data_IF_147979327822
#
_entry.id   IF_147979327822
#
_cell.length_a   1.000
_cell.length_b   1.000
_cell.length_c   1.000
_cell.angle_alpha   90.00
_cell.angle_beta   90.00
_cell.angle_gamma   90.00
#
_symmetry.space_group_name_H-M   'P 1'
#
loop_
_entity.id
_entity.type
_entity.pdbx_description
1 polymer ?
#
# COMPACT_ATOMS: atom_id res chain seq x y z
N UNK A 1 -27.69 -18.39 31.04
CA UNK A 1 -28.17 -19.11 29.24
C UNK A 1 -27.76 -17.97 28.22
N UNK A 2 -27.08 -18.27 27.50
CA UNK A 2 -26.43 -17.22 26.38
C UNK A 2 -27.96 -17.44 24.99
N UNK A 3 -27.93 -16.11 25.17
CA UNK A 3 -28.67 -15.67 23.55
C UNK A 3 -27.93 -14.41 23.03
N UNK A 4 -26.84 -15.05 22.33
CA UNK A 4 -26.54 -15.20 21.08
C UNK A 4 -27.29 -13.23 20.60
N UNK A 5 -25.83 -12.67 19.99
CA UNK A 5 -25.80 -12.54 18.67
C UNK A 5 -26.29 -12.06 17.68
N UNK A 6 -27.24 -11.48 17.10
CA UNK A 6 -27.59 -11.57 15.48
C UNK A 6 -26.83 -10.56 14.99
N UNK A 7 -25.56 -10.51 14.15
CA UNK A 7 -24.97 -9.80 13.15
C UNK A 7 -25.76 -9.07 12.22
N UNK A 8 -26.95 -9.30 12.18
CA UNK A 8 -27.44 -8.32 9.90
C UNK A 8 -28.54 -7.90 9.95
N UNK A 9 -27.55 -6.52 11.00
CA UNK A 9 -28.81 -5.34 10.64
C UNK A 9 -27.81 -4.07 9.86
N UNK A 10 -27.23 -4.64 8.81
CA UNK A 10 -26.20 -3.55 7.80
C UNK A 10 -26.49 -2.69 7.22
N UNK A 11 -27.59 -1.81 7.87
CA UNK A 11 -28.39 -1.28 7.22
C UNK A 11 -27.10 -0.31 6.32
N UNK A 12 -27.59 -0.72 4.84
CA UNK A 12 -27.02 0.08 3.36
C UNK A 12 -27.60 1.91 3.67
N UNK A 13 -26.64 2.75 4.43
CA UNK A 13 -26.73 3.94 4.81
C UNK A 13 -25.59 4.28 3.24
N UNK A 14 -25.99 4.74 2.63
CA UNK A 14 -25.26 5.41 1.03
C UNK A 14 -24.64 6.69 1.26
N UNK A 15 -23.99 6.55 2.18
CA UNK A 15 -23.23 7.61 3.02
C UNK A 15 -21.68 7.01 2.63
N UNK A 16 -20.56 7.78 2.30
CA UNK A 16 -19.43 7.42 1.86
C UNK A 16 -18.55 7.61 3.85
N UNK A 17 -18.60 6.40 4.10
CA UNK A 17 -18.13 6.14 5.26
C UNK A 17 -16.53 6.65 5.94
N UNK A 18 -16.10 7.80 5.77
CA UNK A 18 -14.84 8.20 6.20
C UNK A 18 -14.56 7.59 7.67
N UNK A 19 -14.57 6.59 8.15
CA UNK A 19 -14.34 6.23 9.52
C UNK A 19 -12.88 6.57 10.18
N UNK A 20 -12.03 7.48 10.43
CA UNK A 20 -10.95 7.41 11.24
C UNK A 20 -11.22 6.20 12.65
N UNK A 21 -9.88 6.04 12.97
CA UNK A 21 -9.83 5.17 14.15
C UNK A 21 -8.46 5.22 14.70
N UNK A 22 -8.68 6.06 15.63
CA UNK A 22 -7.72 6.91 16.69
C UNK A 22 -7.44 6.11 18.33
N UNK A 23 -6.49 5.56 18.72
CA UNK A 23 -6.92 5.25 20.07
C UNK A 23 -5.87 6.08 20.92
N UNK A 24 -6.59 6.37 21.88
CA UNK A 24 -6.14 7.45 23.05
C UNK A 24 -4.73 6.54 23.92
N UNK A 25 -3.83 6.74 23.53
CA UNK A 25 -2.62 6.56 24.71
C UNK A 25 -2.86 6.27 25.98
N UNK A 26 -3.16 5.21 26.78
CA UNK A 26 -2.74 4.38 27.99
C UNK A 26 -1.36 5.27 28.36
N UNK A 27 -1.14 5.44 29.85
CA UNK A 27 0.13 5.92 30.27
C UNK A 27 0.94 5.20 30.44
N UNK A 28 0.90 3.78 30.50
CA UNK A 28 1.40 2.51 30.56
C UNK A 28 2.50 2.50 29.23
N UNK A 29 1.43 2.80 28.16
CA UNK A 29 2.10 2.73 26.55
C UNK A 29 3.07 3.56 25.87
N UNK A 30 2.78 4.54 27.17
CA UNK A 30 4.15 5.96 26.75
C UNK A 30 5.17 5.28 27.28
N UNK A 31 5.39 4.94 28.37
CA UNK A 31 6.17 4.55 29.54
C UNK A 31 7.56 2.96 28.75
N UNK A 32 6.29 2.53 27.24
CA UNK A 32 7.30 1.39 27.05
C UNK A 32 8.04 1.68 25.54
N UNK A 33 7.72 3.18 25.27
CA UNK A 33 8.28 4.01 23.86
C UNK A 33 7.32 2.62 23.03
N UNK A 34 6.43 2.23 23.10
CA UNK A 34 5.81 1.98 22.13
C UNK A 34 5.36 3.10 21.27
N UNK A 35 5.35 3.32 20.42
CA UNK A 35 4.88 3.79 18.99
C UNK A 35 3.31 3.67 18.80
N UNK A 36 2.61 4.60 19.25
CA UNK A 36 1.02 4.84 19.40
C UNK A 36 0.57 3.76 18.29
N UNK A 37 -0.26 2.19 18.39
CA UNK A 37 -0.09 1.32 17.19
C UNK A 37 -1.46 1.45 15.94
N UNK A 38 -2.23 2.17 15.95
CA UNK A 38 -2.73 2.56 14.60
C UNK A 38 -3.72 4.01 14.84
N UNK A 39 -2.88 4.81 13.92
CA UNK A 39 -4.12 5.84 13.17
C UNK A 39 -4.20 5.12 11.68
N UNK A 40 -6.00 5.04 12.11
CA UNK A 40 -6.15 4.40 10.69
C UNK A 40 -6.78 5.32 10.17
N UNK A 41 -7.02 5.60 9.02
CA UNK A 41 -8.37 6.09 7.92
C UNK A 41 -8.32 5.40 6.91
N UNK A 42 -10.03 4.94 6.90
CA UNK A 42 -10.56 4.42 6.05
C UNK A 42 -11.56 5.04 5.03
N UNK A 43 -11.67 4.93 3.87
CA UNK A 43 -12.22 5.56 2.95
C UNK A 43 -12.92 4.65 2.12
N UNK A 44 -14.07 4.38 2.61
CA UNK A 44 -15.15 2.98 1.54
C UNK A 44 -16.23 4.07 1.26
N UNK A 45 -16.51 3.42 -0.33
CA UNK A 45 -17.59 4.30 -1.12
C UNK A 45 -17.31 4.49 -2.04
N UNK A 46 -18.22 5.42 -2.88
CA UNK A 46 -17.59 5.48 -4.76
C UNK A 46 -16.96 6.97 -4.57
N UNK A 47 -15.67 7.19 -3.93
CA UNK A 47 -14.55 8.02 -4.28
C UNK A 47 -14.27 8.35 -5.36
N UNK A 48 -14.11 9.42 -5.94
CA UNK A 48 -13.68 9.52 -7.67
C UNK A 48 -12.12 9.98 -7.57
N UNK A 49 -12.21 10.94 -6.34
CA UNK A 49 -10.20 11.65 -6.35
C UNK A 49 -10.04 11.48 -5.09
N UNK A 50 -8.94 10.88 -4.75
CA UNK A 50 -8.10 10.90 -3.90
C UNK A 50 -7.91 12.40 -3.10
N UNK A 51 -8.11 12.63 -1.72
CA UNK A 51 -7.68 14.33 -1.34
C UNK A 51 -6.09 14.19 -0.74
N UNK A 52 -5.54 15.31 -1.76
CA UNK A 52 -4.14 15.55 -1.61
C UNK A 52 -3.91 15.82 -0.14
N UNK A 53 -5.06 16.66 0.21
CA UNK A 53 -4.54 17.24 1.72
C UNK A 53 -4.75 16.00 3.18
N UNK A 54 -5.37 15.06 2.71
CA UNK A 54 -5.12 14.00 3.40
C UNK A 54 -4.04 13.05 3.52
N UNK A 55 -2.88 13.25 2.31
CA UNK A 55 -0.88 12.83 2.36
C UNK A 55 -0.10 13.71 3.23
N UNK A 56 -1.01 15.11 3.47
CA UNK A 56 -0.58 15.73 4.68
C UNK A 56 -0.53 15.15 6.28
N UNK A 57 -1.08 14.09 6.41
CA UNK A 57 -1.55 13.83 7.99
C UNK A 57 -0.15 12.40 8.21
N UNK A 58 0.79 12.92 8.20
CA UNK A 58 2.12 12.04 8.44
C UNK A 58 1.89 11.34 9.29
N UNK A 59 0.68 11.12 10.47
CA UNK A 59 0.79 10.00 11.46
C UNK A 59 -0.05 8.81 11.16
N UNK A 60 -0.51 9.26 9.83
CA UNK A 60 -1.45 7.87 9.40
C UNK A 60 -0.62 6.75 9.15
N UNK A 61 -1.33 5.64 9.76
CA UNK A 61 0.11 4.28 9.67
C UNK A 61 -0.85 3.19 8.98
N UNK A 62 -2.35 3.36 8.77
CA UNK A 62 -3.02 2.36 7.91
C UNK A 62 -3.55 3.24 7.22
N UNK A 63 -3.73 2.76 5.73
CA UNK A 63 -4.65 3.54 5.05
C UNK A 63 -5.46 2.59 3.88
N UNK A 64 -7.02 2.50 4.42
CA UNK A 64 -7.83 1.56 3.37
C UNK A 64 -8.55 2.82 2.94
N UNK A 65 -8.43 2.24 1.37
CA UNK A 65 -9.31 3.10 -0.07
C UNK A 65 -9.91 1.86 -0.92
N UNK A 66 -10.03 1.05 -0.46
CA UNK A 66 -10.63 -0.09 -0.69
C UNK A 66 -12.25 0.09 -1.30
N UNK A 67 -12.43 -0.33 -2.83
CA UNK A 67 -13.72 -0.51 -3.12
C UNK A 67 -14.48 0.86 -3.54
N UNK A 68 -13.18 1.98 -4.18
CA UNK A 68 -13.13 2.80 -5.06
C UNK A 68 -13.55 2.90 -6.03
N UNK A 69 -13.62 4.08 -6.97
CA UNK A 69 -13.74 4.64 -8.53
C UNK A 69 -12.07 5.33 -8.74
N UNK A 70 -10.92 4.93 -7.94
CA UNK A 70 -9.82 5.62 -7.72
C UNK A 70 -9.27 5.09 -9.28
N UNK A 71 -8.62 5.72 -10.34
CA UNK A 71 -7.94 5.69 -11.54
C UNK A 71 -6.20 6.02 -11.13
N UNK A 72 -6.25 6.88 -10.36
CA UNK A 72 -5.03 6.80 -9.84
C UNK A 72 -4.72 7.60 -8.13
N UNK A 73 -3.33 7.15 -7.91
CA UNK A 73 -3.08 7.83 -6.81
C UNK A 73 -2.50 9.02 -6.94
N UNK A 74 -2.21 9.86 -5.58
CA UNK A 74 -1.91 11.06 -5.98
C UNK A 74 0.23 11.15 -5.78
N UNK A 75 1.15 11.56 -5.89
CA UNK A 75 2.38 11.79 -5.94
C UNK A 75 2.64 11.73 -4.93
N UNK A 76 1.77 13.26 -3.65
CA UNK A 76 1.89 13.29 -2.46
C UNK A 76 1.54 11.62 -1.52
N UNK A 77 0.92 10.76 -2.02
CA UNK A 77 1.04 9.75 -1.01
C UNK A 77 2.40 9.14 -0.44
N UNK A 78 3.10 9.85 -0.89
CA UNK A 78 4.65 9.31 -0.63
C UNK A 78 4.71 10.00 0.41
N UNK A 79 4.65 11.25 0.98
CA UNK A 79 4.37 12.06 2.38
C UNK A 79 3.91 11.24 3.69
N UNK A 80 2.89 10.46 3.59
CA UNK A 80 2.88 9.11 4.47
C UNK A 80 3.98 8.38 5.07
N UNK A 81 5.09 8.89 5.15
CA UNK A 81 6.25 8.01 5.96
C UNK A 81 6.05 7.20 6.74
N UNK A 82 4.93 7.28 7.96
CA UNK A 82 4.39 6.67 8.59
C UNK A 82 4.08 5.32 8.53
N UNK A 83 3.70 5.38 6.84
CA UNK A 83 2.59 4.22 6.65
C UNK A 83 3.28 2.94 6.70
N UNK A 84 2.44 2.03 7.21
CA UNK A 84 2.60 0.41 7.61
C UNK A 84 1.98 -0.35 6.89
N UNK A 85 0.61 0.21 6.66
CA UNK A 85 -0.16 -0.74 6.04
C UNK A 85 -1.09 0.10 4.94
N UNK A 86 -1.11 0.10 3.50
CA UNK A 86 -1.91 0.05 2.62
C UNK A 86 -2.77 -0.66 1.53
N UNK A 87 -4.05 -0.25 1.86
CA UNK A 87 -4.88 -1.57 1.02
C UNK A 87 -6.23 -0.42 0.30
N UNK A 88 -5.20 -0.49 -1.40
CA UNK A 88 -6.09 0.26 -2.36
C UNK A 88 -6.70 -0.95 -3.15
N UNK A 89 -7.11 -2.28 -3.10
CA UNK A 89 -7.85 -3.16 -3.32
C UNK A 89 -9.64 -2.71 -3.97
N UNK A 90 -9.79 -3.02 -5.12
CA UNK A 90 -11.22 -3.29 -5.56
C UNK A 90 -10.95 -1.70 -6.47
N UNK A 91 -10.10 -1.20 -7.19
CA UNK A 91 -10.40 -0.04 -7.74
C UNK A 91 -10.51 -0.10 -9.40
N UNK A 92 -9.19 1.59 -9.94
CA UNK A 92 -9.58 1.57 -11.06
C UNK A 92 -7.92 2.02 -11.53
N UNK A 93 -6.86 1.40 -10.81
CA UNK A 93 -5.52 1.88 -10.76
C UNK A 93 -4.92 1.24 -11.55
N UNK A 94 -4.43 2.11 -12.62
CA UNK A 94 -3.30 1.86 -13.60
C UNK A 94 -2.10 2.11 -14.02
N UNK A 95 -1.67 2.56 -12.31
CA UNK A 95 -0.16 2.45 -12.28
C UNK A 95 0.18 3.07 -10.93
N UNK A 96 1.32 3.02 -10.12
CA UNK A 96 1.62 3.53 -9.05
C UNK A 96 1.95 4.74 -9.21
N UNK A 97 2.12 5.62 -8.19
CA UNK A 97 2.83 7.03 -8.30
C UNK A 97 4.77 6.51 -7.39
N UNK A 98 5.88 6.99 -8.67
CA UNK A 98 6.94 6.16 -8.44
C UNK A 98 7.14 6.69 -6.97
N UNK A 99 6.99 7.99 -6.18
CA UNK A 99 6.44 8.53 -4.42
C UNK A 99 6.34 7.13 -3.52
N UNK A 100 5.78 6.33 -4.32
CA UNK A 100 5.26 4.78 -3.35
C UNK A 100 6.73 4.18 -2.99
N UNK A 101 7.60 4.73 -3.65
CA UNK A 101 8.75 4.18 -2.74
C UNK A 101 9.24 4.22 -1.47
N UNK A 102 8.64 5.94 -1.38
CA UNK A 102 9.56 7.03 -0.06
C UNK A 102 8.93 6.74 1.53
N UNK A 103 7.68 5.32 0.88
CA UNK A 103 6.92 4.95 2.20
C UNK A 103 7.54 3.59 2.79
N UNK A 104 8.64 3.94 3.51
CA UNK A 104 9.79 3.39 3.93
C UNK A 104 9.69 2.18 5.20
N UNK A 105 8.71 2.72 5.84
CA UNK A 105 8.12 1.89 6.52
C UNK A 105 7.01 0.82 5.99
N UNK A 106 6.72 0.83 5.15
CA UNK A 106 5.26 -0.16 4.33
C UNK A 106 5.55 -1.20 4.56
N UNK A 107 4.64 -2.15 5.42
CA UNK A 107 4.33 -3.63 5.44
C UNK A 107 3.64 -4.99 4.54
N UNK A 108 2.20 -3.77 4.28
CA UNK A 108 1.84 -4.13 3.59
C UNK A 108 1.55 -3.45 2.66
N UNK A 109 1.08 -3.86 0.94
CA UNK A 109 0.89 -3.12 0.13
C UNK A 109 -0.56 -4.14 -0.68
N UNK A 110 -2.10 -3.69 -0.73
CA UNK A 110 -2.85 -4.77 -1.45
C UNK A 110 -3.54 -3.62 -2.35
N UNK A 111 -3.18 -4.60 -3.50
CA UNK A 111 -3.37 -3.77 -4.65
C UNK A 111 -4.44 -4.67 -5.79
N UNK A 112 -4.57 -5.88 -5.48
CA UNK A 112 -5.43 -6.68 -6.44
C UNK A 112 -7.03 -5.97 -6.55
N UNK A 113 -7.12 -6.47 -8.06
CA UNK A 113 -8.59 -6.20 -8.82
C UNK A 113 -8.62 -4.74 -8.84
N UNK A 114 -7.88 -4.13 -9.64
CA UNK A 114 -7.46 -3.61 -10.17
C UNK A 114 -7.01 -2.92 -12.01
N UNK A 115 -6.31 -2.41 -12.48
CA UNK A 115 -6.15 -1.66 -13.79
C UNK A 115 -4.53 -1.48 -14.55
N UNK A 116 -3.90 -2.25 -13.34
CA UNK A 116 -2.25 -1.88 -12.63
C UNK A 116 -1.80 -3.04 -14.41
N UNK A 117 -1.00 -2.12 -14.98
CA UNK A 117 0.10 -2.93 -16.01
C UNK A 117 0.95 -3.12 -15.46
N UNK A 118 1.37 -2.15 -14.93
CA UNK A 118 2.86 -1.63 -14.41
C UNK A 118 2.98 -1.19 -13.28
N UNK A 119 4.45 -1.69 -12.53
CA UNK A 119 4.95 -1.01 -11.43
C UNK A 119 6.33 0.04 -11.56
N UNK A 120 6.29 1.16 -10.72
CA UNK A 120 8.02 2.11 -10.20
C UNK A 120 8.82 1.09 -9.91
N UNK A 121 9.59 1.48 -10.93
CA UNK A 121 11.05 0.78 -9.92
C UNK A 121 11.16 1.19 -9.21
N UNK A 122 10.47 2.42 -8.56
CA UNK A 122 11.00 2.70 -7.10
C UNK A 122 10.56 1.63 -5.89
N UNK A 123 9.26 0.87 -6.15
CA UNK A 123 8.61 0.21 -5.49
C UNK A 123 10.03 -1.10 -4.92
N UNK A 124 10.67 -1.20 -5.57
CA UNK A 124 12.11 -1.53 -4.53
C UNK A 124 12.55 -0.94 -3.76
N UNK A 125 12.46 0.38 -3.13
CA UNK A 125 13.19 1.13 -2.10
C UNK A 125 12.12 0.72 -0.82
N UNK A 126 10.97 -0.47 -0.96
CA UNK A 126 9.87 -0.65 0.20
C UNK A 126 10.64 -1.90 0.68
N UNK A 127 11.96 -1.22 1.33
CA UNK A 127 12.48 -2.52 2.32
C UNK A 127 12.50 -3.41 3.31
N UNK A 128 10.93 -2.99 4.16
CA UNK A 128 10.36 -3.73 5.67
C UNK A 128 8.87 -4.14 4.41
N UNK A 129 8.82 -4.27 3.33
CA UNK A 129 7.56 -4.56 2.78
C UNK A 129 7.60 -6.39 2.75
N UNK A 130 6.84 -6.69 3.77
CA UNK A 130 6.15 -8.40 4.15
C UNK A 130 4.96 -8.82 3.08
N UNK A 131 4.27 -8.04 2.92
CA UNK A 131 2.86 -8.49 1.98
C UNK A 131 2.71 -7.77 1.09
N UNK A 132 2.52 -8.34 -0.06
CA UNK A 132 2.84 -7.57 -1.64
C UNK A 132 1.31 -8.74 -2.20
N UNK A 133 0.50 -7.41 -2.37
CA UNK A 133 -0.80 -8.62 -3.71
C UNK A 133 -1.13 -7.96 -4.60
N UNK A 134 -1.18 -8.31 -5.95
CA UNK A 134 -1.18 -7.32 -6.76
C UNK A 134 -2.08 -8.48 -7.86
N UNK A 135 -2.46 -9.81 -7.11
CA UNK A 135 -3.43 -10.63 -8.14
C UNK A 135 -4.91 -10.13 -9.13
N UNK A 136 -5.28 -10.35 -10.27
CA UNK A 136 -6.78 -9.74 -10.75
C UNK A 136 -6.24 -8.03 -10.95
N UNK A 137 -4.97 -8.39 -11.67
CA UNK A 137 -4.58 -6.84 -12.39
C UNK A 137 -4.09 -7.40 -13.82
N UNK A 138 -4.37 -6.82 -14.66
CA UNK A 138 -3.38 -7.19 -16.13
C UNK A 138 -2.11 -6.47 -16.52
N UNK A 139 -1.76 -7.64 -15.64
CA UNK A 139 0.08 -7.48 -15.48
C UNK A 139 0.78 -7.26 -16.52
N UNK A 140 1.62 -6.62 -17.18
CA UNK A 140 2.41 -6.63 -18.05
C UNK A 140 3.01 -8.48 -18.20
N UNK A 141 3.76 -8.83 -18.95
CA UNK A 141 4.33 -10.03 -19.05
C UNK A 141 5.82 -9.97 -17.93
N UNK A 142 6.56 -8.99 -18.32
CA UNK A 142 7.65 -8.36 -18.15
C UNK A 142 7.35 -8.31 -16.27
N UNK A 143 6.90 -7.89 -15.30
CA UNK A 143 5.92 -7.48 -14.59
C UNK A 143 5.79 -8.78 -13.66
N UNK A 144 4.89 -9.39 -14.54
CA UNK A 144 4.10 -11.04 -13.87
C UNK A 144 5.58 -11.70 -13.70
N UNK A 145 6.60 -11.52 -14.56
CA UNK A 145 8.06 -12.36 -14.89
C UNK A 145 9.13 -11.66 -13.64
N UNK A 146 9.09 -10.68 -13.09
CA UNK A 146 10.28 -9.83 -12.51
C UNK A 146 9.27 -10.25 -10.57
N UNK A 147 8.40 -10.10 -10.94
CA UNK A 147 7.40 -10.15 -9.21
C UNK A 147 5.96 -10.68 -9.18
N UNK A 148 6.04 -11.73 -10.19
CA UNK A 148 4.92 -12.65 -10.25
C UNK A 148 3.35 -11.82 -9.99
N UNK A 149 2.82 -12.56 -9.23
CA UNK A 149 1.51 -12.07 -8.58
C UNK A 149 1.60 -10.90 -7.15
N UNK A 150 2.73 -11.07 -6.48
CA UNK A 150 3.10 -10.51 -5.41
C UNK A 150 2.98 -11.88 -4.48
N UNK A 151 2.38 -12.85 -4.10
CA UNK A 151 1.75 -13.58 -3.62
C UNK A 151 2.96 -14.89 -3.13
N UNK A 152 3.94 -14.75 -3.80
CA UNK A 152 4.91 -15.72 -3.16
C UNK A 152 5.82 -14.87 -2.22
N UNK A 153 6.00 -15.23 -1.18
CA UNK A 153 7.13 -14.63 0.01
C UNK A 153 8.74 -14.17 -0.58
N UNK A 154 8.67 -15.26 -1.60
CA UNK A 154 10.16 -15.13 -2.37
C UNK A 154 10.50 -14.03 -3.30
N UNK A 155 9.34 -13.47 -3.80
CA UNK A 155 9.57 -11.94 -4.59
C UNK A 155 10.21 -11.36 -3.65
N UNK A 156 10.28 -11.04 -2.74
CA UNK A 156 10.54 -9.97 -1.70
C UNK A 156 12.03 -10.26 -1.74
N UNK A 157 12.74 -11.55 -1.78
CA UNK A 157 14.30 -11.74 -2.20
C UNK A 157 14.30 -11.21 -3.47
N UNK A 158 13.90 -11.25 -4.79
CA UNK A 158 14.16 -10.80 -6.03
C UNK A 158 14.30 -9.44 -6.02
N UNK A 159 13.21 -8.64 -5.49
CA UNK A 159 12.95 -7.38 -5.24
C UNK A 159 14.22 -6.95 -4.93
N UNK A 160 14.85 -7.13 -3.65
CA UNK A 160 16.13 -6.88 -2.83
C UNK A 160 17.76 -7.24 -4.48
N UNK A 161 17.50 -8.70 -4.58
CA UNK A 161 18.49 -8.84 -5.45
C UNK A 161 18.38 -7.93 -6.69
N UNK A 162 17.73 -8.00 -7.39
CA UNK A 162 17.38 -7.23 -8.88
C UNK A 162 17.81 -5.58 -8.48
N UNK A 163 17.58 -5.18 -7.81
CA UNK A 163 17.93 -3.62 -7.36
C UNK A 163 19.05 -3.53 -6.80
N UNK A 164 19.82 -4.52 -5.84
CA UNK A 164 21.19 -4.42 -5.66
C UNK A 164 21.87 -4.18 -6.60
N UNK A 165 21.44 -5.39 -7.74
CA UNK A 165 22.33 -5.32 -8.89
C UNK A 165 22.09 -4.63 -10.10
N UNK A 166 20.70 -3.90 -9.88
CA UNK A 166 20.51 -2.38 -11.05
C UNK A 166 20.94 -1.33 -10.66
N UNK A 167 20.67 -1.26 -9.56
CA UNK A 167 21.86 0.06 -8.62
C UNK A 167 23.58 -0.11 -8.72
N UNK A 168 24.20 -1.04 -8.21
CA UNK A 168 25.41 -1.82 -9.29
C UNK A 168 26.07 -1.31 -9.99
N UNK A 169 24.85 -1.56 -11.46
CA UNK A 169 24.92 -1.07 -12.39
C UNK A 169 25.19 0.22 -13.02
N UNK A 170 23.84 0.70 -12.45
CA UNK A 170 23.39 2.40 -12.51
C UNK A 170 24.30 3.62 -12.41
N UNK A 171 25.52 2.80 -11.39
CA UNK A 171 26.50 3.78 -10.85
C UNK A 171 27.45 3.64 -11.37
N UNK A 172 27.84 2.65 -12.36
CA UNK A 172 29.26 2.22 -13.10
C UNK A 172 28.86 2.18 -14.61
N UNK A 173 29.50 3.74 -14.81
CA UNK A 173 29.54 4.19 -16.48
C UNK A 173 30.50 2.99 -17.17
N UNK A 174 30.30 1.66 -16.82
CA UNK A 174 30.62 0.46 -17.95
C UNK A 174 29.57 -0.22 -18.33
N UNK A 175 29.13 0.18 -19.71
CA UNK A 175 28.60 -0.86 -20.79
C UNK A 175 28.06 -2.37 -20.17
N UNK A 176 26.75 -2.62 -19.67
CA UNK A 176 26.16 -3.63 -20.17
C UNK A 176 25.68 -4.07 -21.55
N UNK A 177 27.07 -4.63 -22.35
CA UNK A 177 26.50 -5.57 -23.52
C UNK A 177 26.91 -7.00 -23.13
N UNK A 178 25.58 -7.63 -23.04
CA UNK A 178 25.80 -9.24 -23.09
C UNK A 178 25.30 -9.88 -21.11
N UNK A 179 24.49 -10.11 -21.44
CA UNK A 179 23.69 -11.68 -22.27
C UNK A 179 21.96 -11.90 -21.91
#
# INVERSE_FOLDING_TARGET
MLQQHDPANRRHNGLNELTMQSRLMTEDENRVGKKSEWFRVNLTGPVKNFSRTLCQLTYITTLVIKNNNLERLPAELGNLTNLVNLDASCNKLQSLPPTIGDLTELRALILNDNKIVDLPLEIGRLLNLRHFNMNDNPLSAEVSQLYGDGSDARIKGMIRYYLDYFWACSRSTITCLLL
#
